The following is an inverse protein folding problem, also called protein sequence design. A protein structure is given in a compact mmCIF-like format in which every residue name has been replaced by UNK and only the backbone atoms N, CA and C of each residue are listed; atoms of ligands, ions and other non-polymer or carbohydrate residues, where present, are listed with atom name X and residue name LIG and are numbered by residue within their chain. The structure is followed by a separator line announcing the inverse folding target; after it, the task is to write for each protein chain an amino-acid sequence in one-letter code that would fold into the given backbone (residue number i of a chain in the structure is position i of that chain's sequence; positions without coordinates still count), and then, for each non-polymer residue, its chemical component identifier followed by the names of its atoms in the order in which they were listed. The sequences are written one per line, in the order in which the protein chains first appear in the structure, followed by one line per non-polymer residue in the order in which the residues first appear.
data_IF_672245836037
#
_entry.id   IF_672245836037
#
_cell.length_a   1.000
_cell.length_b   1.000
_cell.length_c   1.000
_cell.angle_alpha   90.00
_cell.angle_beta   90.00
_cell.angle_gamma   90.00
#
_symmetry.space_group_name_H-M   'P 1'
#
loop_
_entity.id
_entity.type
_entity.pdbx_description
1 polymer ?
#
# COMPACT_ATOMS: atom_id res chain seq x y z
N UNK A 1 -12.95 -37.23 -50.17
CA UNK A 1 -14.08 -38.21 -51.05
C UNK A 1 -14.56 -38.32 -49.77
N UNK A 2 -16.29 -38.83 -49.73
CA UNK A 2 -16.93 -39.44 -49.06
C UNK A 2 -17.02 -39.26 -47.26
N UNK A 3 -17.86 -38.66 -46.59
CA UNK A 3 -19.46 -39.02 -47.07
C UNK A 3 -20.11 -38.26 -45.46
N UNK A 4 -21.21 -37.54 -45.83
CA UNK A 4 -22.40 -37.03 -45.22
C UNK A 4 -23.20 -37.80 -44.33
N UNK A 5 -23.13 -37.98 -42.67
CA UNK A 5 -25.19 -37.84 -42.64
C UNK A 5 -25.36 -37.03 -41.40
N UNK A 6 -26.63 -36.46 -41.30
CA UNK A 6 -27.33 -35.40 -40.29
C UNK A 6 -28.63 -36.50 -39.83
N UNK A 7 -29.17 -35.72 -38.55
CA UNK A 7 -30.53 -36.06 -38.32
C UNK A 7 -30.19 -36.50 -36.54
N UNK A 8 -30.95 -35.57 -35.91
CA UNK A 8 -32.36 -35.05 -35.83
C UNK A 8 -33.03 -34.88 -34.69
N UNK A 9 -33.24 -34.03 -33.87
CA UNK A 9 -34.16 -33.25 -32.59
C UNK A 9 -34.90 -34.17 -32.07
N UNK A 10 -35.43 -34.46 -30.58
CA UNK A 10 -37.06 -34.86 -30.19
C UNK A 10 -36.99 -33.81 -28.80
N UNK A 11 -37.65 -33.38 -28.26
CA UNK A 11 -37.98 -32.97 -26.74
C UNK A 11 -38.76 -33.65 -25.85
N UNK A 12 -39.35 -32.97 -24.35
CA UNK A 12 -40.18 -33.48 -23.78
C UNK A 12 -40.37 -34.02 -22.63
N UNK A 13 -39.75 -33.37 -21.47
CA UNK A 13 -40.77 -33.06 -20.31
C UNK A 13 -41.76 -33.71 -19.43
N UNK A 14 -41.70 -33.40 -18.32
CA UNK A 14 -42.70 -33.77 -17.10
C UNK A 14 -41.85 -35.07 -16.22
N UNK A 15 -42.01 -35.16 -14.80
CA UNK A 15 -42.88 -34.50 -13.88
C UNK A 15 -42.42 -33.99 -12.32
N UNK A 16 -42.90 -33.69 -11.96
CA UNK A 16 -42.97 -33.58 -10.25
C UNK A 16 -43.12 -34.67 -9.35
N UNK A 17 -42.56 -34.78 -8.08
CA UNK A 17 -42.57 -35.43 -7.00
C UNK A 17 -42.87 -34.39 -5.56
N UNK A 18 -43.55 -33.36 -5.42
CA UNK A 18 -43.56 -33.26 -4.18
C UNK A 18 -43.54 -34.39 -3.00
N UNK A 19 -43.13 -34.24 -1.75
CA UNK A 19 -43.07 -34.71 -0.85
C UNK A 19 -43.05 -33.83 0.64
N UNK A 20 -44.05 -33.38 1.59
CA UNK A 20 -43.98 -32.72 2.48
C UNK A 20 -43.61 -33.63 4.09
N UNK A 21 -43.00 -33.15 4.65
CA UNK A 21 -43.43 -33.80 6.16
C UNK A 21 -43.13 -32.54 7.18
N UNK A 22 -43.76 -32.38 7.81
CA UNK A 22 -44.51 -30.96 9.17
C UNK A 22 -43.22 -31.66 10.16
N UNK A 23 -42.88 -30.58 10.72
CA UNK A 23 -42.68 -29.90 12.07
C UNK A 23 -42.07 -31.10 13.34
N UNK A 24 -41.35 -30.90 14.08
CA UNK A 24 -41.09 -31.05 15.56
C UNK A 24 -40.13 -29.88 15.91
N UNK A 25 -40.88 -28.68 17.01
CA UNK A 25 -40.56 -28.30 17.77
C UNK A 25 -40.06 -28.79 19.10
N UNK A 26 -38.15 -28.88 19.53
CA UNK A 26 -38.64 -28.75 21.14
C UNK A 26 -37.20 -27.44 21.40
N UNK A 27 -37.97 -26.99 22.42
CA UNK A 27 -36.62 -26.11 23.53
C UNK A 27 -36.87 -27.09 24.28
N UNK A 28 -35.05 -27.15 24.70
CA UNK A 28 -34.38 -27.61 25.82
C UNK A 28 -33.36 -26.85 26.41
N UNK A 29 -33.05 -26.04 27.09
CA UNK A 29 -31.60 -25.10 27.80
C UNK A 29 -30.45 -26.35 28.40
N UNK A 30 -29.39 -26.05 27.56
CA UNK A 30 -28.34 -26.60 28.81
C UNK A 30 -26.96 -25.91 27.87
N UNK A 31 -26.66 -24.91 28.83
CA UNK A 31 -25.36 -23.61 29.21
C UNK A 31 -24.33 -24.41 28.83
N UNK A 32 -23.34 -24.18 28.19
CA UNK A 32 -21.76 -24.31 28.39
C UNK A 32 -21.01 -23.38 27.58
N UNK A 33 -20.80 -22.17 28.48
CA UNK A 33 -19.89 -20.62 28.27
C UNK A 33 -18.49 -21.03 28.23
N UNK A 34 -18.37 -21.27 27.16
CA UNK A 34 -16.56 -20.96 26.90
C UNK A 34 -15.81 -19.94 26.64
N UNK A 35 -15.77 -18.96 27.17
CA UNK A 35 -14.92 -17.64 27.61
C UNK A 35 -13.82 -17.50 26.34
N UNK A 36 -13.98 -16.24 25.47
CA UNK A 36 -13.19 -15.81 24.75
C UNK A 36 -13.40 -14.07 24.64
N UNK A 37 -13.06 -13.61 25.14
CA UNK A 37 -13.46 -12.16 25.13
C UNK A 37 -13.67 -11.58 23.86
N UNK A 38 -14.59 -11.77 22.67
CA UNK A 38 -15.01 -10.97 21.56
C UNK A 38 -15.50 -9.33 22.35
N UNK A 39 -14.69 -8.33 22.18
CA UNK A 39 -15.81 -6.92 22.19
C UNK A 39 -16.79 -6.78 21.02
N UNK A 40 -18.17 -6.56 21.82
CA UNK A 40 -19.38 -5.95 21.07
C UNK A 40 -18.94 -5.23 20.04
N UNK A 41 -19.32 -5.89 18.86
CA UNK A 41 -19.13 -4.89 17.35
C UNK A 41 -19.57 -3.76 17.47
N UNK A 42 -19.86 -2.94 18.46
CA UNK A 42 -20.28 -1.43 18.74
C UNK A 42 -19.94 -0.37 18.14
N UNK A 43 -19.82 -0.51 16.67
CA UNK A 43 -19.30 0.92 15.78
C UNK A 43 -18.92 0.81 14.18
N UNK A 44 -19.08 1.89 13.30
CA UNK A 44 -19.18 1.91 12.08
C UNK A 44 -18.29 0.61 11.46
N UNK A 45 -18.45 -0.24 10.82
CA UNK A 45 -17.74 -1.07 10.04
C UNK A 45 -17.23 -0.78 9.37
N UNK A 46 -15.74 -0.69 9.06
CA UNK A 46 -15.05 0.03 7.72
C UNK A 46 -14.22 -1.04 7.64
N UNK A 47 -13.76 -1.65 6.09
CA UNK A 47 -12.55 -1.98 5.65
C UNK A 47 -11.48 -1.24 4.85
N UNK A 48 -10.45 -1.33 5.21
CA UNK A 48 -9.14 -0.65 4.92
C UNK A 48 -8.27 -1.76 4.41
N UNK A 49 -7.86 -1.87 3.18
CA UNK A 49 -6.70 -2.11 2.62
C UNK A 49 -5.25 -1.97 2.26
N UNK A 50 -4.72 -2.59 2.73
CA UNK A 50 -2.80 -1.90 3.27
C UNK A 50 -1.97 -2.55 2.17
N UNK A 51 -1.20 -1.90 1.38
CA UNK A 51 -0.53 -2.11 0.38
C UNK A 51 1.10 -3.00 0.97
N UNK A 52 0.65 -3.39 1.74
CA UNK A 52 1.66 -4.39 2.94
C UNK A 52 1.42 -3.93 4.37
N UNK A 53 0.64 -4.59 5.57
CA UNK A 53 1.00 -4.45 6.76
C UNK A 53 2.14 -4.53 7.48
N UNK A 54 2.62 -5.11 7.13
CA UNK A 54 4.53 -5.28 7.47
C UNK A 54 5.34 -4.52 7.28
N UNK A 55 4.87 -3.82 6.11
CA UNK A 55 5.95 -2.84 5.68
C UNK A 55 6.13 -1.49 6.68
N UNK A 56 7.21 -1.15 6.87
CA UNK A 56 7.21 0.15 7.75
C UNK A 56 6.74 1.63 7.16
N UNK A 57 6.57 1.82 6.03
CA UNK A 57 5.77 2.77 5.43
C UNK A 57 4.63 2.64 5.21
N UNK A 58 3.44 2.10 6.20
CA UNK A 58 2.55 2.01 6.30
C UNK A 58 2.39 1.47 7.84
N UNK A 59 3.12 1.35 8.47
CA UNK A 59 2.93 1.47 9.97
C UNK A 59 1.70 1.89 10.71
N UNK A 60 1.48 3.42 10.23
CA UNK A 60 0.56 4.04 11.07
C UNK A 60 -0.96 3.56 10.87
N UNK A 61 -1.21 2.40 9.76
CA UNK A 61 -2.64 1.64 9.89
C UNK A 61 -2.49 0.88 11.37
N UNK A 62 -1.55 -0.21 11.26
CA UNK A 62 -1.64 -1.21 12.50
C UNK A 62 -1.73 -0.39 13.99
N UNK A 63 -0.93 0.96 14.04
CA UNK A 63 -0.22 1.23 15.35
C UNK A 63 -1.79 2.32 15.26
N UNK A 64 -2.46 2.70 14.70
CA UNK A 64 -3.61 3.20 14.89
C UNK A 64 -4.54 1.83 15.65
N UNK A 65 -4.81 0.97 14.92
CA UNK A 65 -5.47 -0.29 15.71
C UNK A 65 -5.23 -0.55 16.99
N UNK A 66 -3.68 -0.36 17.22
CA UNK A 66 -3.07 -1.10 18.39
C UNK A 66 -3.20 0.15 19.46
N UNK A 67 -3.38 1.29 19.45
CA UNK A 67 -3.37 2.41 20.20
C UNK A 67 -4.70 2.52 20.67
N UNK A 68 -5.78 1.83 19.60
CA UNK A 68 -7.31 1.83 20.52
C UNK A 68 -8.20 2.81 19.42
N UNK A 69 -7.15 3.70 18.63
CA UNK A 69 -7.77 5.13 18.34
C UNK A 69 -9.16 4.87 17.06
N UNK A 70 -9.20 4.36 16.59
CA UNK A 70 -10.48 4.14 16.06
C UNK A 70 -11.72 3.26 16.65
N UNK A 71 -11.55 3.08 17.35
CA UNK A 71 -12.64 2.50 18.64
C UNK A 71 -12.91 3.34 19.43
N UNK A 72 -11.58 4.19 19.60
CA UNK A 72 -11.97 5.50 20.68
C UNK A 72 -13.39 6.64 19.73
N UNK A 73 -13.35 6.41 18.57
CA UNK A 73 -13.98 7.08 17.68
C UNK A 73 -15.34 6.62 17.47
N UNK A 74 -15.47 5.17 17.71
CA UNK A 74 -16.60 4.48 17.24
C UNK A 74 -16.38 3.37 16.06
N UNK A 75 -15.19 3.72 15.98
CA UNK A 75 -15.00 2.89 14.38
C UNK A 75 -14.82 1.22 14.64
N UNK A 76 -15.59 0.39 13.95
CA UNK A 76 -15.08 -1.30 14.20
C UNK A 76 -13.88 -1.46 12.60
N UNK A 77 -12.78 -1.25 12.54
CA UNK A 77 -11.73 -1.21 11.42
C UNK A 77 -11.30 -2.40 11.19
N UNK A 78 -11.83 -3.08 10.26
CA UNK A 78 -10.76 -4.03 9.64
C UNK A 78 -10.00 -3.85 8.89
N UNK A 79 -8.73 -4.26 9.64
CA UNK A 79 -7.61 -4.11 8.53
C UNK A 79 -7.02 -5.33 7.76
N UNK A 80 -7.15 -4.74 5.99
CA UNK A 80 -6.90 -6.06 5.32
C UNK A 80 -5.08 -5.84 4.63
N UNK A 81 -4.56 -7.07 4.16
CA UNK A 81 -3.30 -6.36 3.61
C UNK A 81 -3.16 -7.63 2.34
N UNK A 82 -2.58 -6.69 1.31
CA UNK A 82 -2.22 -7.55 -0.41
C UNK A 82 -0.56 -6.87 -0.21
N UNK A 83 -0.17 -7.59 -0.94
CA UNK A 83 1.59 -8.16 -1.00
C UNK A 83 1.73 -6.92 -1.88
N UNK A 84 1.32 -5.44 -2.39
CA UNK A 84 1.67 -4.59 -2.91
C UNK A 84 0.49 -3.33 -3.12
N UNK A 85 1.01 -2.05 -3.31
CA UNK A 85 -0.17 -1.48 -3.03
C UNK A 85 -0.90 -1.22 -4.64
N UNK A 86 -0.73 -1.59 -5.65
CA UNK A 86 -1.57 -1.92 -6.83
C UNK A 86 -2.79 -3.06 -6.83
N UNK A 87 -2.29 -4.01 -5.70
CA UNK A 87 -3.84 -4.83 -5.34
C UNK A 87 -4.99 -4.11 -4.32
N UNK A 88 -4.10 -3.29 -3.62
CA UNK A 88 -4.89 -2.67 -2.16
C UNK A 88 -5.76 -1.66 -2.81
N UNK A 89 -5.28 -0.86 -4.14
CA UNK A 89 -5.54 -0.35 -5.29
C UNK A 89 -7.24 -0.89 -5.82
N UNK A 90 -6.71 -1.70 -6.66
CA UNK A 90 -7.83 -2.76 -6.91
C UNK A 90 -9.13 -3.29 -6.31
N UNK A 91 -8.86 -3.45 -4.99
CA UNK A 91 -9.73 -3.42 -4.22
C UNK A 91 -10.35 -2.46 -3.27
N UNK A 92 -9.80 -1.02 -3.86
CA UNK A 92 -11.01 -0.12 -3.56
C UNK A 92 -11.57 0.10 -4.78
N UNK A 93 -11.14 0.37 -5.69
CA UNK A 93 -11.91 0.33 -7.02
C UNK A 93 -12.85 -0.80 -6.83
N UNK A 94 -12.26 -1.73 -7.10
CA UNK A 94 -13.82 -2.51 -7.47
C UNK A 94 -14.86 -2.75 -6.25
N UNK A 95 -14.66 -1.78 -4.90
CA UNK A 95 -15.77 -1.70 -4.24
C UNK A 95 -15.47 -2.75 -2.70
N UNK A 96 -14.63 -3.66 -2.79
CA UNK A 96 -14.04 -4.62 -1.86
C UNK A 96 -14.06 -4.15 -0.75
N UNK A 97 -13.26 -2.56 -0.59
CA UNK A 97 -12.79 -2.52 0.91
C UNK A 97 -13.34 -0.78 0.71
N UNK A 98 -13.40 -0.17 1.92
CA UNK A 98 -14.38 1.51 1.57
C UNK A 98 -12.72 2.57 1.60
N UNK A 99 -11.67 2.46 2.46
CA UNK A 99 -10.47 2.94 2.14
C UNK A 99 -9.28 1.95 1.42
N UNK A 100 -8.32 2.32 1.31
CA UNK A 100 -6.74 1.71 0.97
C UNK A 100 -6.07 2.69 1.68
N UNK A 101 -4.87 2.28 2.27
CA UNK A 101 -3.64 2.76 3.04
C UNK A 101 -2.52 2.23 1.44
N UNK A 102 -2.49 3.62 1.34
CA UNK A 102 -1.09 3.10 -0.08
C UNK A 102 -0.74 4.32 -0.39
N UNK A 103 0.19 4.39 -1.27
CA UNK A 103 0.71 6.07 -2.37
C UNK A 103 -0.16 6.92 -3.07
N UNK A 104 0.19 8.02 -2.39
CA UNK A 104 -1.13 9.03 -2.58
C UNK A 104 -0.93 9.07 -4.71
N UNK A 105 0.52 8.59 -5.59
CA UNK A 105 0.35 8.36 -6.46
C UNK A 105 -0.14 7.41 -7.61
N UNK A 106 -0.90 6.37 -6.89
CA UNK A 106 -1.85 5.78 -7.14
C UNK A 106 -3.16 7.00 -7.77
N UNK A 107 -3.44 8.04 -6.97
CA UNK A 107 -4.57 8.76 -7.11
C UNK A 107 -4.57 9.63 -8.59
N UNK A 108 -3.03 9.95 -9.03
CA UNK A 108 -3.01 10.46 -10.72
C UNK A 108 -3.61 9.48 -11.02
N UNK A 109 -2.49 8.23 -11.49
CA UNK A 109 -2.44 7.20 -12.07
C UNK A 109 -4.21 6.74 -12.50
N UNK A 110 -4.98 6.65 -11.36
CA UNK A 110 -6.47 6.26 -11.61
C UNK A 110 -7.30 7.75 -12.38
N UNK A 111 -7.22 8.77 -11.77
CA UNK A 111 -7.51 10.01 -12.32
C UNK A 111 -7.70 9.79 -13.73
N UNK A 112 -6.57 9.59 -15.00
CA UNK A 112 -6.28 9.12 -16.00
C UNK A 112 -6.75 8.26 -16.34
N UNK A 113 -7.55 7.68 -15.80
CA UNK A 113 -8.34 5.94 -15.77
C UNK A 113 -9.52 6.38 -16.23
N UNK A 114 -10.11 7.13 -15.56
CA UNK A 114 -11.69 7.72 -15.37
C UNK A 114 -12.20 7.39 -14.36
N UNK A 115 -11.41 7.34 -12.80
CA UNK A 115 -11.25 7.20 -11.20
C UNK A 115 -11.09 7.90 -10.40
N UNK A 116 -11.68 8.73 -9.85
CA UNK A 116 -11.45 9.55 -8.62
C UNK A 116 -11.55 8.90 -7.75
N UNK A 117 -10.02 9.08 -7.08
CA UNK A 117 -9.81 8.77 -5.23
C UNK A 117 -9.19 9.83 -5.00
N UNK A 118 -9.39 10.13 -3.73
CA UNK A 118 -8.70 11.33 -3.23
C UNK A 118 -8.11 10.55 -1.82
N UNK A 119 -6.54 10.91 -1.69
CA UNK A 119 -5.67 11.25 -0.32
C UNK A 119 -6.61 11.98 0.71
N UNK A 120 -7.05 11.48 2.05
CA UNK A 120 -7.94 11.98 3.09
C UNK A 120 -6.80 12.59 4.12
N UNK A 121 -5.54 11.44 4.53
CA UNK A 121 -4.82 11.88 6.08
C UNK A 121 -3.12 11.33 4.99
N UNK A 122 -2.27 12.26 4.39
CA UNK A 122 -1.13 11.89 4.15
C UNK A 122 -0.12 11.41 5.07
N UNK A 123 0.03 10.68 5.44
CA UNK A 123 1.22 10.02 6.46
C UNK A 123 2.37 10.30 6.38
N UNK A 124 2.76 10.40 5.04
CA UNK A 124 4.35 10.56 4.84
C UNK A 124 4.89 11.72 3.52
N UNK A 125 5.69 12.37 3.99
CA UNK A 125 6.18 13.63 2.55
C UNK A 125 7.01 13.05 2.07
N UNK A 126 8.08 11.49 2.15
CA UNK A 126 8.86 11.26 1.36
C UNK A 126 8.63 9.85 1.16
N UNK A 127 8.97 8.86 0.23
CA UNK A 127 8.56 7.94 -0.15
C UNK A 127 8.93 6.30 0.94
N UNK A 128 10.10 6.93 1.44
CA UNK A 128 10.46 5.52 2.71
C UNK A 128 10.94 4.11 1.58
N UNK A 129 11.40 4.45 0.65
CA UNK A 129 11.53 3.22 -0.54
C UNK A 129 13.27 3.66 -0.76
N UNK A 130 13.99 2.42 -0.69
CA UNK A 130 15.00 2.54 -1.13
C UNK A 130 15.53 1.67 -2.41
N UNK A 131 15.86 2.05 -3.40
CA UNK A 131 16.90 1.27 -4.80
C UNK A 131 17.80 0.54 -4.10
N UNK A 132 17.61 -0.93 -4.56
CA UNK A 132 19.19 -1.16 -4.04
C UNK A 132 19.75 -2.50 -4.88
N UNK A 133 20.56 -2.10 -5.41
CA UNK A 133 21.76 -3.39 -6.01
C UNK A 133 22.42 -4.52 -5.11
N UNK A 134 22.27 -5.50 -5.92
CA UNK A 134 22.33 -6.88 -5.41
C UNK A 134 24.25 -7.24 -5.10
N UNK A 135 24.30 -7.71 -4.55
CA UNK A 135 25.94 -7.75 -4.24
C UNK A 135 26.96 -8.36 -5.74
N UNK A 136 26.36 -9.07 -6.08
CA UNK A 136 26.84 -9.60 -7.78
C UNK A 136 26.63 -8.54 -8.75
N UNK A 137 25.76 -7.85 -8.54
CA UNK A 137 25.77 -6.98 -9.75
C UNK A 137 26.41 -5.07 -9.15
N UNK A 138 27.07 -5.18 -7.71
CA UNK A 138 26.88 -3.55 -7.58
C UNK A 138 28.08 -3.19 -8.10
N UNK A 139 29.12 -4.23 -8.95
CA UNK A 139 30.70 -3.87 -9.72
C UNK A 139 30.31 -2.83 -11.03
N UNK A 140 28.52 -3.59 -11.50
CA UNK A 140 28.14 -2.98 -12.93
C UNK A 140 26.87 -1.84 -13.07
N UNK A 141 26.42 -2.13 -11.51
CA UNK A 141 24.95 -1.25 -11.06
C UNK A 141 25.52 -0.08 -9.99
N UNK A 142 26.31 1.17 -10.67
CA UNK A 142 26.36 2.03 -9.48
C UNK A 142 25.86 3.15 -9.68
N UNK A 143 24.97 3.12 -10.72
CA UNK A 143 23.95 4.59 -10.68
C UNK A 143 22.74 3.94 -11.73
N UNK A 144 21.80 4.44 -11.31
CA UNK A 144 20.58 4.33 -12.44
C UNK A 144 20.63 4.22 -13.55
N UNK A 145 21.67 4.65 -14.40
CA UNK A 145 22.21 4.81 -15.59
C UNK A 145 22.65 3.58 -16.43
N UNK A 146 23.04 2.85 -15.11
CA UNK A 146 23.14 1.19 -15.37
C UNK A 146 21.99 0.35 -15.33
N UNK A 147 20.85 0.79 -15.40
CA UNK A 147 19.79 0.06 -15.25
C UNK A 147 19.46 -0.84 -16.32
N UNK A 148 20.06 -0.09 -17.85
CA UNK A 148 20.04 -0.79 -19.61
C UNK A 148 20.28 -2.43 -19.20
N UNK A 149 19.28 -2.73 -19.53
CA UNK A 149 19.39 -4.43 -19.97
C UNK A 149 19.46 -4.87 -18.62
N UNK A 150 18.82 -4.40 -17.28
CA UNK A 150 18.90 -5.07 -16.37
C UNK A 150 17.64 -5.27 -15.49
N UNK A 151 17.48 -6.41 -14.80
CA UNK A 151 16.29 -6.85 -14.18
C UNK A 151 16.02 -6.47 -12.58
N UNK A 152 15.11 -5.65 -13.06
CA UNK A 152 14.61 -4.73 -11.37
C UNK A 152 13.56 -4.85 -10.72
N UNK A 153 13.87 -5.50 -9.50
CA UNK A 153 12.80 -6.01 -8.49
C UNK A 153 12.09 -4.79 -8.30
N UNK A 154 10.50 -5.35 -7.87
CA UNK A 154 9.59 -4.65 -7.95
C UNK A 154 8.39 -5.13 -7.05
N UNK A 155 7.65 -4.24 -5.95
CA UNK A 155 6.78 -5.36 -5.78
C UNK A 155 5.51 -5.61 -6.03
N UNK A 156 5.48 -4.77 -7.21
CA UNK A 156 4.52 -4.90 -8.26
C UNK A 156 4.29 -4.31 -9.46
N UNK A 157 3.79 -4.64 -11.01
CA UNK A 157 4.21 -4.07 -11.75
C UNK A 157 2.72 -3.01 -11.76
N UNK A 158 2.75 -1.52 -11.47
CA UNK A 158 2.35 -0.36 -11.54
C UNK A 158 2.21 -0.33 -10.28
N UNK A 159 3.36 -0.64 -8.99
CA UNK A 159 2.89 -0.09 -7.72
C UNK A 159 4.02 1.20 -7.71
N UNK A 160 4.11 1.84 -6.91
CA UNK A 160 4.72 2.82 -6.33
C UNK A 160 6.31 2.79 -6.77
N UNK A 161 6.86 1.57 -6.11
CA UNK A 161 8.14 0.26 -5.99
C UNK A 161 8.35 0.55 -8.00
N UNK A 162 7.73 -0.06 -8.99
CA UNK A 162 7.58 0.27 -10.17
C UNK A 162 7.68 1.45 -10.77
N UNK A 163 6.79 2.63 -10.15
CA UNK A 163 6.78 3.97 -10.57
C UNK A 163 8.16 4.48 -10.35
N UNK A 164 8.77 4.71 -9.35
CA UNK A 164 9.84 5.41 -8.47
C UNK A 164 10.88 4.84 -9.17
N UNK A 165 11.33 3.61 -9.64
CA UNK A 165 12.19 2.89 -10.63
C UNK A 165 12.27 3.36 -12.08
N UNK A 166 10.73 3.28 -12.50
CA UNK A 166 10.94 3.92 -13.83
C UNK A 166 11.06 5.06 -14.10
N UNK A 167 11.12 6.26 -13.22
CA UNK A 167 11.30 7.11 -12.87
C UNK A 167 12.87 7.81 -12.68
N UNK A 168 13.29 6.69 -11.88
CA UNK A 168 15.00 6.77 -11.94
C UNK A 168 15.78 6.59 -13.09
N UNK A 169 15.07 5.91 -14.19
CA UNK A 169 15.62 5.09 -15.26
C UNK A 169 15.81 6.60 -15.90
N UNK A 170 14.51 7.13 -16.43
CA UNK A 170 14.06 8.09 -17.46
C UNK A 170 14.95 8.92 -16.85
N UNK A 171 14.68 9.76 -15.72
CA UNK A 171 15.51 10.44 -15.25
C UNK A 171 16.84 10.74 -15.41
N UNK A 172 17.84 9.25 -15.63
CA UNK A 172 19.11 9.05 -15.88
C UNK A 172 19.65 8.93 -17.80
N UNK A 173 18.12 9.09 -18.39
CA UNK A 173 18.32 8.71 -19.83
C UNK A 173 18.32 7.18 -20.39
N UNK A 174 17.88 6.25 -19.34
CA UNK A 174 17.28 4.87 -19.76
C UNK A 174 15.69 4.80 -19.98
N UNK A 175 15.25 4.37 -21.28
CA UNK A 175 14.21 4.15 -21.40
C UNK A 175 13.32 3.21 -20.65
N UNK A 176 11.89 3.22 -20.50
CA UNK A 176 11.37 2.21 -19.49
C UNK A 176 10.99 0.97 -20.02
N UNK A 177 11.71 0.82 -21.84
CA UNK A 177 11.87 -0.38 -22.65
C UNK A 177 13.33 -0.96 -22.54
N UNK A 178 14.24 -0.31 -22.15
CA UNK A 178 15.65 -0.48 -21.89
C UNK A 178 15.89 -1.68 -20.83
N UNK A 179 14.90 -1.84 -19.71
CA UNK A 179 15.04 -2.49 -19.08
C UNK A 179 13.78 -3.47 -18.57
N UNK A 180 13.69 -4.43 -17.29
CA UNK A 180 13.01 -5.28 -17.37
C UNK A 180 12.76 -4.95 -15.71
N UNK A 181 11.43 -4.41 -15.19
CA UNK A 181 10.85 -4.53 -13.97
C UNK A 181 10.43 -6.44 -14.08
N UNK A 182 10.41 -6.49 -12.44
CA UNK A 182 9.98 -7.98 -12.11
C UNK A 182 9.10 -7.67 -10.87
N UNK A 183 7.80 -8.28 -11.05
CA UNK A 183 7.25 -8.14 -10.03
C UNK A 183 7.51 -9.53 -8.95
N UNK A 184 8.56 -9.14 -7.69
CA UNK A 184 9.06 -9.93 -7.21
C UNK A 184 8.67 -9.84 -5.33
N UNK A 185 7.87 -9.01 -5.19
CA UNK A 185 6.93 -8.80 -4.11
C UNK A 185 8.06 -8.28 -2.84
N UNK A 186 7.91 -8.60 -1.65
CA UNK A 186 8.82 -7.75 -0.68
C UNK A 186 9.38 -9.15 0.28
N UNK A 187 10.00 -8.59 1.29
CA UNK A 187 10.57 -9.21 2.11
C UNK A 187 11.36 -10.58 1.26
N UNK A 188 11.24 -12.30 2.31
CA UNK A 188 12.13 -13.03 1.58
C UNK A 188 12.32 -12.94 0.42
N UNK A 189 11.08 -13.16 -0.48
CA UNK A 189 10.80 -13.69 -1.68
C UNK A 189 11.73 -12.47 -2.48
N UNK A 190 12.03 -10.78 -2.12
CA UNK A 190 12.81 -9.98 -2.83
C UNK A 190 14.11 -10.40 -2.34
N UNK A 191 14.64 -11.00 -1.33
CA UNK A 191 15.75 -11.51 -0.59
C UNK A 191 16.27 -11.98 -1.51
N UNK A 192 15.32 -13.68 -1.82
CA UNK A 192 16.33 -14.46 -2.07
C UNK A 192 15.92 -14.19 -3.94
N UNK A 193 15.29 -13.35 -4.47
CA UNK A 193 15.03 -13.31 -6.04
C UNK A 193 16.55 -12.28 -6.28
N UNK A 194 16.75 -11.11 -5.50
CA UNK A 194 18.28 -10.87 -5.33
C UNK A 194 19.81 -11.74 -5.72
N UNK A 195 19.73 -12.59 -4.32
CA UNK A 195 20.57 -13.39 -3.67
C UNK A 195 20.78 -14.67 -4.95
N UNK A 196 19.62 -15.13 -5.68
CA UNK A 196 19.86 -16.16 -6.95
C UNK A 196 20.08 -15.53 -7.81
N UNK A 197 20.02 -14.01 -8.17
CA UNK A 197 20.21 -13.32 -9.41
C UNK A 197 18.80 -13.42 -10.24
N UNK A 198 18.14 -13.49 -9.99
CA UNK A 198 16.45 -13.87 -10.61
C UNK A 198 16.27 -11.71 -10.83
N UNK A 199 16.91 -10.90 -10.35
CA UNK A 199 16.48 -9.50 -10.32
C UNK A 199 18.24 -8.90 -10.16
N UNK A 200 18.92 -7.88 -10.76
CA UNK A 200 20.19 -7.41 -10.22
C UNK A 200 20.19 -6.15 -9.18
N UNK A 201 19.18 -5.52 -8.93
CA UNK A 201 18.47 -4.62 -8.49
C UNK A 201 17.10 -4.87 -8.09
N UNK A 202 16.85 -3.53 -7.49
CA UNK A 202 15.39 -3.23 -7.27
C UNK A 202 15.12 -2.63 -6.53
N UNK A 203 13.34 -1.81 -6.49
CA UNK A 203 13.08 -0.60 -5.12
C UNK A 203 12.07 -1.35 -4.10
N UNK A 204 12.80 -1.29 -2.76
CA UNK A 204 11.88 -2.07 -1.58
C UNK A 204 12.05 -1.46 -0.41
N UNK A 205 11.30 -1.49 0.53
CA UNK A 205 11.23 -0.70 1.56
C UNK A 205 11.95 -1.70 2.81
N UNK A 206 11.66 -1.04 4.04
CA UNK A 206 12.16 -1.48 5.32
C UNK A 206 10.77 -2.27 6.28
N UNK A 207 10.97 -3.59 6.56
CA UNK A 207 12.77 -4.41 7.36
C UNK A 207 13.05 -4.99 6.10
N UNK A 208 12.58 -4.79 4.55
CA UNK A 208 12.99 -5.65 3.45
C UNK A 208 14.28 -5.26 3.37
N UNK A 209 14.80 -3.65 3.08
CA UNK A 209 16.02 -2.84 3.00
C UNK A 209 16.76 -3.58 4.14
N UNK A 210 16.73 -3.28 5.76
CA UNK A 210 17.49 -4.08 6.61
C UNK A 210 18.03 -4.81 6.40
N UNK A 211 17.17 -6.39 5.95
CA UNK A 211 16.99 -7.30 6.24
C UNK A 211 18.36 -7.42 4.79
N UNK A 212 18.20 -7.11 3.50
CA UNK A 212 19.50 -7.30 2.70
C UNK A 212 20.59 -6.84 2.71
N UNK A 213 20.79 -6.06 3.87
CA UNK A 213 21.98 -5.24 4.35
C UNK A 213 22.76 -6.13 5.14
N UNK A 214 21.82 -6.55 6.50
CA UNK A 214 22.33 -7.59 7.03
C UNK A 214 22.42 -9.02 7.02
N UNK A 215 22.01 -9.30 5.56
CA UNK A 215 22.50 -10.19 5.10
C UNK A 215 23.69 -10.30 3.46
N UNK A 216 24.12 -8.99 3.99
CA UNK A 216 25.26 -8.66 2.62
C UNK A 216 24.19 -8.75 1.31
N UNK A 217 23.41 -9.25 1.02
CA UNK A 217 22.85 -9.33 -0.08
C UNK A 217 22.65 -8.83 -1.25
N UNK A 218 22.99 -7.19 -0.59
CA UNK A 218 23.08 -6.48 -1.56
C UNK A 218 23.51 -4.66 -1.25
N UNK A 219 23.16 -4.01 -1.78
CA UNK A 219 23.51 -2.63 -1.21
C UNK A 219 22.44 -1.36 -1.29
N UNK A 220 23.01 -0.23 -0.43
CA UNK A 220 21.58 1.17 -1.02
C UNK A 220 22.56 1.48 -2.58
N UNK A 221 21.59 1.76 -3.59
CA UNK A 221 21.93 2.44 -4.81
C UNK A 221 21.33 3.88 -4.26
N UNK A 222 20.01 4.19 -4.34
CA UNK A 222 19.36 4.97 -4.06
C UNK A 222 18.66 5.28 -2.80
N UNK A 223 18.54 6.05 -1.90
CA UNK A 223 17.77 5.68 -0.30
C UNK A 223 16.66 7.27 -0.65
N UNK A 224 15.97 6.98 -0.33
CA UNK A 224 14.37 7.83 -0.24
C UNK A 224 13.57 7.69 0.97
N UNK A 225 14.19 7.33 1.59
CA UNK A 225 13.49 7.12 3.20
C UNK A 225 13.71 8.43 3.85
N UNK A 226 14.24 9.38 3.67
CA UNK A 226 14.36 10.43 4.24
C UNK A 226 13.99 11.63 2.61
N UNK A 227 13.31 12.67 3.59
CA UNK A 227 12.83 13.96 2.82
C UNK A 227 14.41 14.65 1.97
N UNK A 228 15.20 14.43 2.59
CA UNK A 228 16.52 15.38 1.67
C UNK A 228 17.00 14.13 0.66
N UNK A 229 17.16 12.45 1.62
CA UNK A 229 17.14 11.67 -0.33
C UNK A 229 16.36 11.73 -1.07
N UNK A 230 15.02 11.82 -0.47
CA UNK A 230 13.68 11.98 -1.45
C UNK A 230 13.91 13.26 -3.01
N UNK A 231 14.40 14.81 -2.04
CA UNK A 231 14.55 15.68 -2.96
C UNK A 231 15.58 15.61 -3.73
N UNK A 232 17.23 14.84 -3.23
CA UNK A 232 17.84 14.57 -4.31
C UNK A 232 17.57 13.76 -5.44
N UNK A 233 16.99 12.47 -4.81
CA UNK A 233 16.55 11.61 -6.11
C UNK A 233 15.01 12.32 -7.22
N UNK A 234 14.19 13.00 -6.51
CA UNK A 234 12.90 13.45 -7.31
C UNK A 234 13.09 14.73 -7.77
N UNK A 235 13.69 15.72 -7.24
CA UNK A 235 13.51 16.97 -7.48
C UNK A 235 12.50 17.77 -6.52
N UNK A 236 12.24 17.12 -5.47
CA UNK A 236 10.61 17.72 -4.74
C UNK A 236 10.06 16.57 -3.62
N UNK A 237 9.26 16.94 -2.64
CA UNK A 237 9.03 16.23 -1.81
C UNK A 237 8.41 15.40 -2.57
N UNK A 238 7.58 13.95 -2.00
CA UNK A 238 7.19 13.03 -2.65
C UNK A 238 6.48 12.63 -1.78
N UNK A 239 4.68 12.35 -1.68
CA UNK A 239 3.57 12.06 -0.79
C UNK A 239 3.93 10.85 -0.95
N UNK A 240 3.77 9.60 -0.27
CA UNK A 240 3.71 8.39 -0.33
C UNK A 240 2.44 7.82 0.19
N UNK A 241 2.63 7.34 1.40
CA UNK A 241 1.76 6.30 2.39
C UNK A 241 0.52 7.78 2.59
N UNK A 242 -0.03 7.27 2.31
CA UNK A 242 -1.78 8.05 2.61
C UNK A 242 -2.83 6.86 2.73
N UNK A 243 -4.01 7.57 3.73
CA UNK A 243 -5.20 7.30 3.31
C UNK A 243 -6.11 7.52 2.21
N UNK A 244 -6.54 6.87 1.51
CA UNK A 244 -7.12 7.72 0.45
C UNK A 244 -8.28 6.71 -0.07
N UNK A 245 -9.53 7.14 -0.30
CA UNK A 245 -10.90 6.59 -0.94
C UNK A 245 -11.00 7.09 -2.08
N UNK A 246 -12.73 6.29 -2.19
CA UNK A 246 -13.35 6.88 -3.71
C UNK A 246 -13.96 8.26 -3.31
N UNK A 247 -13.63 9.02 -4.01
CA UNK A 247 -14.57 10.42 -3.65
C UNK A 247 -16.19 10.59 -3.38
N UNK A 248 -16.54 10.10 -4.49
CA UNK A 248 -17.75 9.41 -4.31
C UNK A 248 -18.50 8.66 -2.45
N UNK A 249 -17.51 8.04 -2.20
CA UNK A 249 -17.52 7.79 -0.77
C UNK A 249 -17.70 8.47 0.39
N UNK A 250 -16.31 9.60 0.14
CA UNK A 250 -15.81 10.59 1.19
C UNK A 250 -16.84 11.96 1.06
N UNK A 251 -17.74 12.03 0.11
CA UNK A 251 -18.99 12.99 -0.12
C UNK A 251 -19.79 11.97 0.49
N UNK A 252 -20.36 10.77 0.72
CA UNK A 252 -21.14 10.27 1.03
C UNK A 252 -21.47 9.95 2.91
N UNK A 253 -19.98 9.84 3.02
CA UNK A 253 -19.63 9.20 4.27
C UNK A 253 -19.07 10.38 5.20
N UNK A 254 -19.14 11.65 4.74
CA UNK A 254 -17.87 12.69 5.66
C UNK A 254 -17.75 13.01 7.50
N UNK A 255 -18.86 12.23 8.07
CA UNK A 255 -18.83 11.42 9.34
C UNK A 255 -17.55 10.58 9.98
N UNK A 256 -17.70 9.52 8.96
CA UNK A 256 -16.63 8.67 9.05
C UNK A 256 -15.44 8.61 8.55
N UNK A 257 -15.24 9.27 7.47
CA UNK A 257 -14.00 9.87 6.87
C UNK A 257 -13.66 10.43 7.87
N UNK A 258 -14.31 11.48 8.57
CA UNK A 258 -13.76 12.64 10.04
C UNK A 258 -13.01 11.76 11.12
N UNK A 259 -13.96 10.73 11.80
CA UNK A 259 -13.72 9.79 12.89
C UNK A 259 -12.13 8.93 12.49
N UNK A 260 -12.09 8.35 11.08
CA UNK A 260 -11.03 8.24 10.49
C UNK A 260 -9.78 8.74 10.50
N UNK A 261 -10.24 10.31 9.98
CA UNK A 261 -9.10 11.48 10.01
C UNK A 261 -8.63 11.51 11.43
N UNK A 262 -9.13 11.89 12.40
CA UNK A 262 -8.83 11.84 14.07
C UNK A 262 -8.22 10.73 14.23
N UNK A 263 -8.53 9.56 14.07
CA UNK A 263 -7.48 8.28 14.68
C UNK A 263 -6.58 8.61 14.04
N UNK A 264 -6.21 8.80 12.74
CA UNK A 264 -4.55 8.88 12.08
C UNK A 264 -4.22 9.90 12.61
N UNK A 265 -4.52 11.27 12.27
CA UNK A 265 -4.13 12.40 13.04
C UNK A 265 -3.33 12.23 14.07
N UNK A 266 -4.12 11.65 15.09
CA UNK A 266 -3.79 11.46 16.70
C UNK A 266 -2.69 10.38 16.75
N UNK A 267 -2.53 9.35 15.62
CA UNK A 267 -1.55 8.33 15.79
C UNK A 267 -0.55 9.01 14.94
N UNK A 268 -0.28 10.16 14.13
CA UNK A 268 1.05 10.75 13.21
C UNK A 268 1.65 11.53 15.02
N UNK A 269 0.54 12.29 15.61
CA UNK A 269 0.96 13.25 16.45
C UNK A 269 1.55 11.97 17.48
N UNK A 270 1.06 10.93 18.10
CA UNK A 270 1.47 9.94 18.91
C UNK A 270 2.83 9.81 18.11
N UNK A 271 3.43 9.34 17.24
CA UNK A 271 4.56 8.92 16.58
C UNK A 271 5.58 10.11 16.31
N UNK A 272 5.18 11.26 16.64
CA UNK A 272 6.49 12.12 16.56
C UNK A 272 6.55 12.72 17.92
N UNK A 273 5.89 12.05 18.71
CA UNK A 273 6.33 12.13 20.46
C UNK A 273 7.26 11.32 21.36
N UNK A 274 7.42 9.77 20.51
CA UNK A 274 7.66 8.71 21.11
C UNK A 274 8.89 8.08 20.41
N UNK A 275 9.64 7.91 20.74
CA UNK A 275 11.04 7.09 20.35
C UNK A 275 10.72 5.44 19.14
N UNK A 276 11.81 5.48 18.49
CA UNK A 276 11.32 4.16 17.75
C UNK A 276 10.91 3.00 18.25
N UNK A 277 11.42 2.91 19.08
CA UNK A 277 11.45 1.61 20.12
C UNK A 277 10.14 1.72 21.05
N UNK A 278 10.06 2.75 21.44
CA UNK A 278 7.95 2.64 21.76
C UNK A 278 7.39 2.16 21.08
N UNK A 279 7.34 2.79 19.65
CA UNK A 279 6.85 2.70 18.72
C UNK A 279 6.78 1.39 18.06
N UNK A 280 7.63 0.37 17.91
CA UNK A 280 8.16 -0.50 17.70
C UNK A 280 7.59 -1.78 19.04
N UNK A 281 7.58 -1.48 20.15
CA UNK A 281 6.89 -2.00 21.22
C UNK A 281 5.40 -1.99 21.17
N UNK A 282 4.66 -1.37 20.66
CA UNK A 282 3.15 -1.65 20.23
C UNK A 282 3.22 -2.05 18.75
N UNK A 283 3.75 -2.74 17.93
CA UNK A 283 3.46 -3.18 16.81
C UNK A 283 3.26 -5.07 17.54
N UNK A 284 2.82 -5.53 16.01
CA UNK A 284 2.46 -7.00 16.62
C UNK A 284 3.75 -7.48 16.14
N UNK A 285 4.29 -8.51 16.88
CA UNK A 285 5.38 -8.82 17.15
C UNK A 285 6.09 -9.92 16.16
N UNK A 286 5.36 -10.50 15.48
CA UNK A 286 5.84 -11.08 13.66
C UNK A 286 6.13 -9.56 12.68
N UNK A 287 6.14 -9.00 13.02
CA UNK A 287 6.50 -7.65 12.19
C UNK A 287 8.05 -8.04 12.27
N UNK A 288 8.38 -7.81 13.32
CA UNK A 288 9.93 -8.06 13.63
C UNK A 288 10.58 -9.27 12.91
N UNK A 289 9.58 -10.37 12.43
CA UNK A 289 10.66 -11.49 11.56
C UNK A 289 11.35 -12.06 12.71
N UNK A 290 11.23 -11.85 13.53
CA UNK A 290 12.54 -12.51 15.29
C UNK A 290 13.81 -11.71 15.40
N UNK A 291 13.62 -10.46 14.88
CA UNK A 291 14.93 -9.59 14.80
C UNK A 291 14.11 -7.85 15.45
N UNK A 292 13.65 -8.27 16.69
CA UNK A 292 13.41 -6.58 17.02
C UNK A 292 14.16 -5.75 17.03
N UNK A 293 15.74 -5.58 17.26
CA UNK A 293 16.68 -4.82 17.28
C UNK A 293 16.79 -3.95 15.67
N UNK A 294 16.57 -5.20 14.56
CA UNK A 294 16.58 -4.48 13.51
C UNK A 294 15.18 -3.85 12.87
N UNK A 295 13.94 -4.01 13.42
CA UNK A 295 12.78 -3.42 13.19
C UNK A 295 13.16 -2.25 13.92
N UNK A 296 13.02 -2.18 15.32
CA UNK A 296 13.00 -0.91 15.41
C UNK A 296 14.28 0.28 15.34
N UNK A 297 15.50 -0.62 14.27
CA UNK A 297 16.22 0.67 13.61
C UNK A 297 15.76 0.91 12.26
N UNK A 298 14.80 0.18 11.50
CA UNK A 298 14.63 0.20 10.57
C UNK A 298 13.16 0.96 10.65
N UNK A 299 12.22 1.42 12.09
CA UNK A 299 11.33 2.26 12.42
C UNK A 299 12.43 3.56 12.18
N UNK A 300 13.58 3.42 12.78
CA UNK A 300 14.53 4.84 13.37
C UNK A 300 14.44 5.69 11.95
N UNK A 301 15.43 4.62 10.96
CA UNK A 301 15.47 5.21 10.24
C UNK A 301 14.60 5.86 9.00
N UNK A 302 13.41 5.28 8.97
CA UNK A 302 12.15 5.78 8.07
C UNK A 302 11.31 6.85 9.02
N UNK A 303 11.31 6.67 10.02
CA UNK A 303 10.59 7.83 10.84
C UNK A 303 10.39 9.48 10.51
N UNK A 304 11.59 9.92 10.31
CA UNK A 304 11.39 11.71 9.25
C UNK A 304 10.66 11.23 7.77
N UNK A 305 9.90 10.52 7.25
CA UNK A 305 9.36 10.78 6.21
C UNK A 305 8.37 11.00 6.61
N UNK A 306 7.22 10.64 8.04
CA UNK A 306 6.08 10.50 7.96
C UNK A 306 5.69 12.33 8.59
N UNK A 307 4.60 12.81 8.11
CA UNK A 307 4.05 13.78 8.58
C UNK A 307 3.55 13.83 10.37
N UNK A 308 3.61 14.94 10.69
CA UNK A 308 2.94 15.16 12.00
C UNK A 308 1.45 15.27 12.12
N UNK A 309 0.88 15.66 10.96
CA UNK A 309 -0.72 16.23 11.12
C UNK A 309 -1.44 16.38 10.05
N UNK A 310 -1.14 14.92 9.48
CA UNK A 310 -1.75 14.39 8.17
C UNK A 310 -1.93 15.33 6.88
N UNK A 311 -1.50 16.56 7.06
CA UNK A 311 -1.64 17.18 5.68
C UNK A 311 -1.07 16.95 4.93
N UNK A 312 -1.07 17.62 3.79
CA UNK A 312 -0.53 17.08 2.41
C UNK A 312 0.59 18.02 1.75
N UNK A 313 1.87 17.66 1.30
CA UNK A 313 3.17 19.00 1.83
C UNK A 313 2.85 19.41 -0.10
N UNK A 314 3.07 21.05 0.61
CA UNK A 314 2.66 21.75 -0.25
C UNK A 314 4.09 21.55 -1.34
N UNK A 315 3.60 21.45 -2.64
CA UNK A 315 4.75 21.07 -4.02
C UNK A 315 4.68 19.67 -4.02
N UNK A 316 3.66 18.69 -2.93
CA UNK A 316 4.02 17.59 -3.15
C UNK A 316 3.03 17.09 -4.41
N UNK A 317 1.84 17.16 -4.86
CA UNK A 317 1.25 17.16 -5.88
C UNK A 317 1.85 17.45 -7.29
N UNK A 318 2.19 18.24 -7.47
CA UNK A 318 3.22 18.75 -8.55
C UNK A 318 4.19 17.80 -9.08
N UNK A 319 5.33 17.62 -7.60
CA UNK A 319 6.42 16.62 -7.66
C UNK A 319 6.01 15.74 -8.42
N UNK A 320 4.58 14.71 -7.63
CA UNK A 320 4.58 13.45 -7.85
C UNK A 320 3.89 13.78 -9.57
N UNK A 321 3.17 14.85 -10.08
CA UNK A 321 2.81 14.59 -11.21
C UNK A 321 4.08 14.64 -12.36
N UNK A 322 4.80 15.75 -11.83
CA UNK A 322 5.97 15.37 -12.70
C UNK A 322 7.23 14.26 -12.69
N UNK A 323 7.21 13.35 -11.65
CA UNK A 323 7.37 12.18 -11.81
C UNK A 323 6.66 11.20 -12.63
N UNK A 324 5.28 11.47 -12.49
CA UNK A 324 4.71 9.86 -13.41
C UNK A 324 5.02 10.58 -14.95
N UNK A 325 4.51 12.22 -15.53
CA UNK A 325 4.46 12.55 -16.55
C UNK A 325 5.70 12.20 -17.00
N UNK A 326 7.10 11.61 -16.38
CA UNK A 326 8.72 11.90 -17.10
C UNK A 326 7.84 10.38 -17.65
N UNK A 327 7.99 9.35 -17.05
CA UNK A 327 7.49 7.88 -17.75
C UNK A 327 6.33 7.35 -18.19
N UNK A 328 5.04 7.48 -17.82
CA UNK A 328 3.87 7.04 -18.32
C UNK A 328 3.28 8.19 -18.71
N UNK A 329 3.11 7.32 -20.18
CA UNK A 329 2.10 8.15 -21.41
C UNK A 329 1.01 8.38 -21.26
N UNK A 330 0.25 7.92 -20.35
CA UNK A 330 -1.02 8.11 -20.39
C UNK A 330 -1.07 9.63 -19.00
N UNK A 331 -0.37 9.83 -18.63
CA UNK A 331 -0.40 10.50 -17.49
C UNK A 331 0.48 11.86 -18.58
N UNK A 332 1.29 11.64 -18.88
CA UNK A 332 1.83 12.78 -20.02
C UNK A 332 0.82 13.44 -20.96
N UNK A 333 -0.04 12.15 -21.62
CA UNK A 333 -1.14 13.02 -22.47
C UNK A 333 -2.52 13.39 -21.87
N UNK A 334 -2.49 13.43 -20.82
CA UNK A 334 -3.89 13.81 -19.83
C UNK A 334 -3.38 15.04 -18.78
N UNK A 335 -4.30 15.67 -18.60
CA UNK A 335 -4.60 16.73 -17.25
C UNK A 335 -5.11 16.23 -16.34
N UNK A 336 -4.28 16.10 -15.24
CA UNK A 336 -4.72 15.82 -14.01
C UNK A 336 -5.04 16.93 -13.06
N UNK A 337 -5.91 17.03 -12.86
CA UNK A 337 -6.57 17.85 -12.09
C UNK A 337 -6.23 17.53 -9.92
N UNK A 338 -5.35 18.11 -9.85
CA UNK A 338 -4.39 18.07 -8.17
C UNK A 338 -5.40 18.37 -7.18
N UNK A 339 -6.29 19.35 -7.83
CA UNK A 339 -7.33 19.31 -6.68
C UNK A 339 -8.32 18.32 -6.21
N UNK A 340 -8.19 17.81 -6.66
CA UNK A 340 -9.08 16.59 -6.99
C UNK A 340 -8.52 15.25 -6.83
N UNK A 341 -7.07 15.12 -6.44
CA UNK A 341 -6.53 13.92 -5.78
C UNK A 341 -6.18 13.91 -4.64
N UNK A 342 -6.38 15.12 -3.37
CA UNK A 342 -6.40 14.67 -2.19
C UNK A 342 -7.01 15.96 -1.51
N UNK A 343 -7.81 16.16 0.10
CA UNK A 343 -8.39 16.88 0.34
C UNK A 343 -7.61 16.96 1.77
N UNK A 344 -7.71 18.10 2.07
CA UNK A 344 -7.31 19.03 3.67
C UNK A 344 -8.52 19.25 4.44
N UNK A 345 -9.60 18.84 4.28
CA UNK A 345 -10.59 18.81 4.73
C UNK A 345 -11.07 18.72 6.66
N UNK A 346 -10.70 17.52 6.94
CA UNK A 346 -10.58 16.19 7.70
C UNK A 346 -9.29 16.44 8.76
N UNK A 347 -8.48 16.51 8.15
CA UNK A 347 -7.26 16.44 8.63
C UNK A 347 -7.04 18.03 9.80
N UNK A 348 -6.99 19.32 8.70
CA UNK A 348 -7.40 20.64 9.23
C UNK A 348 -8.48 20.44 10.42
N UNK A 349 -9.46 19.70 10.57
CA UNK A 349 -10.39 19.73 11.82
C UNK A 349 -10.33 18.79 12.68
N UNK A 350 -9.29 17.78 12.89
CA UNK A 350 -9.13 16.77 13.30
C UNK A 350 -7.38 17.53 13.78
N UNK A 351 -6.77 19.03 13.88
CA UNK A 351 -6.00 19.43 14.33
C UNK A 351 -6.16 20.41 15.42
N UNK A 352 -7.26 20.42 15.78
CA UNK A 352 -7.92 21.37 16.97
C UNK A 352 -8.13 20.25 17.97
#
# INVERSE_FOLDING_TARGET
MRTTTRLAASAAAGLLALSSLTACANDAAGSASGSGGGGDGKGEHVKIMVGGLDKVIYLPAMLTQRLGYFSAEGLNVELLSEPAGVQAETALVSGQVQAAVGFYDHTLDLQVKGKDIESVVQFSHAPGEVEVVSEKAAADITSPKDFKGKKLGVTGLGSSTDFLTKYLAVKNGVGVGEFSPVAVGAGPTFVSALQQGSIDGGMTTDPTVATILAKKAGRVLVDMRTPEGSRQALGGPYPSSSLYMQSSWVDGHKDTVQKLANAFVKTLRWMSAHSADEIAAKMPADYSQGDKKLYADSIRSTLPMFTKDGVMPANGPETVEKVLKAFNPAVKNATVDLSRTFTTEFVEKAAG
#
